data_IF_043857181653
#
_entry.id   IF_043857181653
#
_cell.length_a   1.000
_cell.length_b   1.000
_cell.length_c   1.000
_cell.angle_alpha   90.00
_cell.angle_beta   90.00
_cell.angle_gamma   90.00
#
_symmetry.space_group_name_H-M   'P 1'
#
loop_
_entity.id
_entity.type
_entity.pdbx_description
1 polymer ?
#
# COMPACT_ATOMS: atom_id res chain seq x y z
N UNK A 1 13.04 -8.36 6.75
CA UNK A 1 13.03 -6.97 7.27
C UNK A 1 13.45 -5.93 6.87
N UNK A 2 13.95 -6.13 4.99
CA UNK A 2 14.54 -5.16 4.28
C UNK A 2 14.18 -4.94 3.47
N UNK A 3 12.88 -4.24 3.15
CA UNK A 3 12.22 -4.27 2.22
C UNK A 3 11.12 -2.60 2.25
N UNK A 4 10.80 -2.63 3.58
CA UNK A 4 10.92 -1.12 3.89
C UNK A 4 11.17 0.19 4.21
N UNK A 5 12.38 0.15 3.96
CA UNK A 5 12.89 1.55 3.93
C UNK A 5 12.97 1.88 2.22
N UNK A 6 12.53 0.94 1.63
CA UNK A 6 12.36 1.40 -0.01
C UNK A 6 11.44 2.03 -0.29
N UNK A 7 9.71 2.32 0.79
CA UNK A 7 8.63 3.01 0.84
C UNK A 7 9.42 4.25 1.58
N UNK A 8 10.31 4.78 1.45
CA UNK A 8 10.62 6.51 2.20
C UNK A 8 11.20 7.13 0.51
N UNK A 9 11.52 6.20 -0.47
CA UNK A 9 11.87 7.40 -1.45
C UNK A 9 10.65 7.40 -2.78
N UNK A 10 10.84 8.33 -3.28
CA UNK A 10 9.57 8.32 -4.12
C UNK A 10 9.33 7.22 -5.39
N UNK A 11 8.30 6.48 -5.36
CA UNK A 11 8.31 5.34 -6.43
C UNK A 11 8.37 5.70 -7.62
N UNK A 12 8.21 6.84 -8.19
CA UNK A 12 8.73 6.64 -9.94
C UNK A 12 10.01 6.76 -10.11
N UNK A 13 10.61 7.24 -8.48
CA UNK A 13 12.21 6.86 -9.04
C UNK A 13 12.86 5.61 -8.30
N UNK A 14 11.98 5.06 -7.52
CA UNK A 14 12.79 3.65 -7.29
C UNK A 14 11.82 2.69 -8.71
N UNK A 15 11.39 2.96 -9.21
CA UNK A 15 10.80 2.08 -10.53
C UNK A 15 11.69 2.40 -11.80
N UNK A 16 12.18 3.45 -12.15
CA UNK A 16 12.95 3.90 -13.00
C UNK A 16 14.22 3.29 -12.81
N UNK A 17 14.52 3.27 -11.09
CA UNK A 17 16.43 2.71 -10.84
C UNK A 17 16.35 1.08 -11.21
N UNK A 18 15.14 0.69 -10.89
CA UNK A 18 14.56 -0.97 -10.76
C UNK A 18 14.92 -1.42 -12.34
N UNK A 19 14.32 -0.52 -13.27
CA UNK A 19 13.83 -0.62 -14.71
C UNK A 19 15.64 -0.65 -15.60
N UNK A 20 16.73 0.29 -15.18
CA UNK A 20 17.85 0.16 -15.67
C UNK A 20 18.45 -0.97 -15.20
N UNK A 21 18.22 -1.89 -14.52
CA UNK A 21 18.62 -3.18 -13.82
C UNK A 21 18.65 -4.29 -13.76
N UNK A 22 16.81 -3.86 -14.41
CA UNK A 22 16.39 -5.72 -14.81
C UNK A 22 16.89 -5.95 -16.22
N UNK A 23 17.05 -7.12 -16.44
CA UNK A 23 17.45 -8.24 -17.49
C UNK A 23 16.04 -8.89 -17.90
N UNK A 24 15.71 -8.92 -19.15
CA UNK A 24 14.42 -10.18 -19.55
C UNK A 24 14.24 -11.34 -19.02
N UNK A 25 15.29 -11.69 -18.20
CA UNK A 25 14.56 -13.07 -17.25
C UNK A 25 14.26 -12.68 -15.42
N UNK A 26 14.36 -11.61 -15.72
CA UNK A 26 14.14 -11.12 -13.91
C UNK A 26 12.35 -11.25 -13.43
N UNK A 27 12.38 -11.65 -12.75
CA UNK A 27 10.85 -11.36 -11.99
C UNK A 27 10.32 -9.70 -12.60
N UNK A 28 8.95 -10.40 -12.25
CA UNK A 28 8.23 -8.64 -12.52
C UNK A 28 8.36 -8.10 -11.52
N UNK A 29 8.77 -6.82 -12.34
CA UNK A 29 8.91 -5.50 -11.04
C UNK A 29 7.46 -5.47 -10.19
N UNK A 30 6.44 -5.10 -10.80
CA UNK A 30 5.15 -4.99 -10.37
C UNK A 30 4.71 -6.03 -9.18
N UNK A 31 4.95 -7.22 -9.51
CA UNK A 31 4.86 -8.23 -8.30
C UNK A 31 5.87 -7.63 -7.52
N UNK A 32 6.99 -7.45 -7.26
CA UNK A 32 7.89 -7.10 -6.16
C UNK A 32 7.82 -5.82 -5.63
N UNK A 33 6.96 -4.94 -6.18
CA UNK A 33 6.71 -3.31 -5.57
C UNK A 33 5.26 -4.02 -5.15
N UNK A 34 4.24 -4.46 -5.57
CA UNK A 34 2.97 -5.00 -4.74
C UNK A 34 3.29 -5.81 -3.11
N UNK A 35 4.28 -6.90 -3.16
CA UNK A 35 5.01 -7.26 -2.13
C UNK A 35 5.40 -6.44 -1.33
N UNK A 36 6.62 -5.20 -1.18
CA UNK A 36 6.44 -4.04 -0.41
C UNK A 36 5.68 -3.26 0.05
N UNK A 37 4.42 -3.07 -0.57
CA UNK A 37 3.12 -2.38 -0.53
C UNK A 37 2.97 -2.94 0.61
N UNK A 38 2.31 -3.97 0.02
CA UNK A 38 2.14 -5.34 1.12
C UNK A 38 2.66 -5.73 2.15
N UNK A 39 3.81 -5.58 2.84
CA UNK A 39 4.66 -5.91 3.95
C UNK A 39 4.50 -4.34 4.70
N UNK A 40 4.34 -3.12 3.69
CA UNK A 40 4.16 -2.17 4.61
C UNK A 40 3.21 -1.61 5.36
N UNK A 41 1.69 -2.17 4.72
CA UNK A 41 0.70 -2.46 4.92
C UNK A 41 -0.14 -3.25 6.42
N UNK A 42 1.12 -4.46 6.38
CA UNK A 42 0.60 -5.22 7.34
C UNK A 42 2.21 -4.96 8.26
N UNK A 43 2.58 -3.66 8.65
CA UNK A 43 3.71 -3.54 9.86
C UNK A 43 3.20 -3.10 10.67
N UNK A 44 3.63 -3.30 11.64
CA UNK A 44 3.30 -2.32 13.06
C UNK A 44 3.19 -1.33 13.69
N UNK A 45 4.00 -0.77 12.68
CA UNK A 45 4.36 1.19 13.05
C UNK A 45 3.34 1.46 11.99
N UNK A 46 2.77 2.83 11.96
CA UNK A 46 2.16 3.80 11.60
C UNK A 46 2.74 4.85 10.67
N UNK A 47 3.95 4.58 10.53
CA UNK A 47 4.56 5.25 9.71
C UNK A 47 4.87 4.42 8.65
N UNK A 48 5.29 3.08 9.06
CA UNK A 48 5.31 2.37 7.31
C UNK A 48 3.96 1.78 6.86
N UNK A 49 2.88 2.07 7.78
CA UNK A 49 1.81 1.83 6.91
C UNK A 49 1.19 2.89 6.22
N UNK A 50 1.51 4.57 6.76
CA UNK A 50 1.43 5.25 5.94
C UNK A 50 2.33 5.75 4.92
N UNK A 51 4.05 5.53 4.76
CA UNK A 51 4.59 5.23 3.55
C UNK A 51 4.20 4.43 2.43
N UNK A 52 3.37 3.28 2.80
CA UNK A 52 2.69 2.36 2.08
C UNK A 52 1.78 2.90 1.36
N UNK A 53 0.63 3.45 2.21
CA UNK A 53 -0.53 4.09 1.38
C UNK A 53 -0.47 5.27 0.35
N UNK A 54 0.79 6.06 0.69
CA UNK A 54 1.20 6.98 -0.03
C UNK A 54 2.09 6.39 -1.57
N UNK A 55 2.51 5.22 -1.46
CA UNK A 55 3.15 4.08 -2.75
C UNK A 55 2.10 3.62 -3.24
N UNK A 56 0.71 3.97 -3.03
CA UNK A 56 0.10 2.82 -3.92
C UNK A 56 -0.13 3.64 -5.02
N UNK A 57 -0.70 2.75 -6.38
CA UNK A 57 -1.40 2.63 -7.35
C UNK A 57 -2.74 2.58 -7.34
N UNK A 58 -3.26 2.89 -8.44
CA UNK A 58 -5.26 2.14 -8.53
C UNK A 58 -5.25 0.66 -8.16
N UNK A 59 -4.14 -0.21 -8.81
CA UNK A 59 -4.70 -1.28 -9.29
C UNK A 59 -4.53 -2.10 -7.79
N UNK A 60 -2.89 -1.34 -7.21
CA UNK A 60 -2.83 -1.84 -5.77
C UNK A 60 -4.33 -1.57 -4.14
N UNK A 61 -4.87 -0.29 -4.81
CA UNK A 61 -6.25 0.03 -4.27
C UNK A 61 -7.49 -1.08 -4.40
N UNK A 62 -7.20 -1.32 -5.61
CA UNK A 62 -8.35 -2.51 -5.72
C UNK A 62 -7.64 -3.87 -5.26
N UNK A 63 -6.61 -4.14 -5.33
CA UNK A 63 -6.06 -5.52 -5.00
C UNK A 63 -6.25 -5.56 -3.54
N UNK A 64 -5.56 -4.56 -2.92
CA UNK A 64 -5.72 -4.22 -1.31
C UNK A 64 -6.48 -3.79 -0.40
N UNK A 65 -7.91 -3.47 -1.37
CA UNK A 65 -9.13 -2.90 -0.68
C UNK A 65 -9.40 -3.20 0.53
N UNK A 66 -9.31 -4.47 0.68
CA UNK A 66 -9.86 -4.98 2.14
C UNK A 66 -8.95 -4.81 3.29
N UNK A 67 -7.91 -5.07 3.07
CA UNK A 67 -6.74 -4.51 3.58
C UNK A 67 -7.12 -3.07 4.19
N UNK A 68 -7.09 -2.02 3.11
CA UNK A 68 -7.72 -0.55 3.17
C UNK A 68 -8.58 -0.52 4.49
N UNK A 69 -9.64 -1.12 4.06
CA UNK A 69 -10.98 -0.83 5.14
C UNK A 69 -10.46 -1.41 6.61
N UNK A 70 -9.67 -2.53 7.08
CA UNK A 70 -8.95 -2.82 7.93
C UNK A 70 -8.24 -1.43 8.55
N UNK A 71 -7.65 -1.04 7.71
CA UNK A 71 -6.48 0.17 8.17
C UNK A 71 -7.64 1.54 8.79
N UNK A 72 -8.75 1.80 7.60
CA UNK A 72 -9.50 3.18 7.84
C UNK A 72 -10.47 2.73 9.14
N UNK A 73 -10.71 1.58 9.73
CA UNK A 73 -11.55 1.54 10.95
C UNK A 73 -10.55 1.10 12.15
N UNK A 74 -9.28 0.79 11.85
CA UNK A 74 -8.54 0.32 13.03
C UNK A 74 -8.82 1.72 14.17
N UNK A 75 -8.98 1.50 15.03
CA UNK A 75 -8.57 3.00 15.86
C UNK A 75 -7.15 2.65 16.33
N UNK A 76 -6.54 1.39 16.15
CA UNK A 76 -5.34 1.44 16.69
C UNK A 76 -4.08 2.71 15.54
N UNK A 77 -4.51 2.66 14.52
CA UNK A 77 -3.81 3.69 13.81
C UNK A 77 -4.04 4.80 13.92
N UNK A 78 -3.03 5.92 13.41
CA UNK A 78 -2.93 7.41 13.65
C UNK A 78 -4.36 7.72 12.62
N UNK A 79 -5.04 9.32 12.77
CA UNK A 79 -6.00 9.85 12.30
C UNK A 79 -5.58 9.94 10.66
N UNK A 80 -3.91 10.16 10.43
CA UNK A 80 -3.62 10.10 8.92
C UNK A 80 -3.97 9.29 8.38
N UNK A 81 -3.34 7.77 9.00
CA UNK A 81 -3.61 6.78 8.03
C UNK A 81 -4.62 6.00 7.64
N UNK A 82 -5.67 6.50 8.78
CA UNK A 82 -7.02 5.92 8.83
C UNK A 82 -7.74 6.76 7.15
N UNK A 83 -7.62 7.95 7.29
CA UNK A 83 -8.02 8.95 6.51
C UNK A 83 -7.41 8.77 5.45
N UNK A 84 -6.03 8.60 4.64
CA UNK A 84 -5.62 8.47 3.82
C UNK A 84 -5.89 6.71 3.14
N UNK A 85 -5.98 6.26 3.83
CA UNK A 85 -7.00 4.64 3.42
C UNK A 85 -8.37 4.68 2.89
N UNK A 86 -8.96 5.55 3.84
CA UNK A 86 -10.55 5.75 3.30
C UNK A 86 -10.46 6.47 2.01
N UNK A 87 -9.93 7.89 2.03
CA UNK A 87 -9.50 8.89 0.86
C UNK A 87 -9.13 7.46 -0.64
N UNK A 88 -8.34 6.76 -0.54
CA UNK A 88 -7.77 5.90 -1.58
C UNK A 88 -9.23 5.03 -1.63
N UNK A 89 -9.73 4.19 -1.23
CA UNK A 89 -11.19 3.14 -1.18
C UNK A 89 -11.84 4.22 -2.08
N UNK A 90 -12.06 5.51 -1.61
CA UNK A 90 -13.85 6.31 -1.95
C UNK A 90 -12.86 7.14 -3.75
N UNK A 91 -11.69 6.89 -3.87
CA UNK A 91 -11.23 7.64 -5.48
C UNK A 91 -11.24 6.12 -6.39
N UNK A 92 -11.37 5.41 -6.06
CA UNK A 92 -11.88 3.93 -6.26
C UNK A 92 -13.55 3.66 -6.41
N UNK A 93 -14.28 3.95 -5.79
CA UNK A 93 -15.65 3.35 -5.34
C UNK A 93 -15.67 2.62 -4.85
N UNK A 94 -14.55 1.80 -3.75
CA UNK A 94 -14.34 0.79 -3.22
C UNK A 94 -15.04 0.85 -1.86
N UNK A 95 -15.19 1.94 -1.09
CA UNK A 95 -15.58 2.26 0.25
C UNK A 95 -17.23 1.86 0.52
N UNK A 96 -17.37 1.21 0.76
CA UNK A 96 -18.86 0.65 1.67
C UNK A 96 -18.28 0.91 3.38
N UNK A 97 -19.40 1.67 4.05
CA UNK A 97 -19.65 2.14 5.18
C UNK A 97 -19.52 0.24 6.20
N UNK A 98 -20.35 -0.71 5.42
CA UNK A 98 -20.61 -1.45 5.92
C UNK A 98 -19.31 -3.00 5.97
N UNK A 99 -18.31 -2.60 5.92
CA UNK A 99 -17.14 -3.89 5.40
C UNK A 99 -17.07 -4.44 6.78
N UNK A 100 -17.24 -3.76 7.75
CA UNK A 100 -16.99 -4.09 9.27
C UNK A 100 -18.19 -5.15 10.02
N UNK A 101 -19.16 -6.08 9.54
CA UNK A 101 -20.07 -6.57 9.52
C UNK A 101 -20.18 -8.13 9.50
N UNK A 102 -19.14 -8.47 8.77
CA UNK A 102 -18.81 -10.23 8.29
C UNK A 102 -17.62 -10.74 8.57
N UNK A 103 -16.58 -9.87 9.42
CA UNK A 103 -15.94 -11.23 10.16
C UNK A 103 -15.70 -11.79 10.98
#
# INVERSE_FOLDING_TARGET
MWLLPLLERPRPEAESEARKVLDPGDPDLTEALRAIVHRGLTAWSDYWILLALDWMNNDEVERFAEQLHEIAHDQRWSQASRHTAKRLLKQRGLWSPEHHRLA
#
